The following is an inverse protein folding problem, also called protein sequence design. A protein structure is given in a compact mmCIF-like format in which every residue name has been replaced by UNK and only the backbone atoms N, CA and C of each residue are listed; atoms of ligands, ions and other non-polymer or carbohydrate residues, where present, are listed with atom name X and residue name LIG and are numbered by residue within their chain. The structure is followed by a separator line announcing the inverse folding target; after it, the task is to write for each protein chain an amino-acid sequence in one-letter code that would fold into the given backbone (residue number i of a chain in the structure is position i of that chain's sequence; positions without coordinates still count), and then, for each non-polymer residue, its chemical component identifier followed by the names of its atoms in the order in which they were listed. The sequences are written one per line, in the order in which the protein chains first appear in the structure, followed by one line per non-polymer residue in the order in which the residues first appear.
data_IF_503672872117
#
_entry.id   IF_503672872117
#
_cell.length_a   1.000
_cell.length_b   1.000
_cell.length_c   1.000
_cell.angle_alpha   90.00
_cell.angle_beta   90.00
_cell.angle_gamma   90.00
#
_symmetry.space_group_name_H-M   'P 1'
#
loop_
_entity.id
_entity.type
_entity.pdbx_description
1 polymer ?
#
# COMPACT_ATOMS: atom_id res chain seq x y z
N UNK A 1 -14.67 -19.77 2.11
CA UNK A 1 -13.05 -19.18 1.67
C UNK A 1 -12.81 -18.12 1.55
N UNK A 2 -12.39 -17.06 1.79
CA UNK A 2 -11.89 -15.41 1.53
C UNK A 2 -11.13 -15.46 0.59
N UNK A 3 -12.28 -14.72 -0.56
CA UNK A 3 -11.50 -14.64 -1.97
C UNK A 3 -10.58 -13.52 -1.47
N UNK A 4 -9.37 -13.80 -2.58
CA UNK A 4 -8.16 -13.37 -2.39
C UNK A 4 -7.70 -12.30 -3.58
N UNK A 5 -7.28 -11.10 -2.82
CA UNK A 5 -6.83 -9.87 -3.94
C UNK A 5 -5.58 -9.83 -3.83
N UNK A 6 -4.73 -9.99 -4.85
CA UNK A 6 -3.06 -9.50 -4.65
C UNK A 6 -2.93 -7.92 -5.65
N UNK A 7 -2.64 -7.37 -4.87
CA UNK A 7 -2.81 -5.63 -4.76
C UNK A 7 -1.51 -5.04 -5.26
N UNK A 8 -1.19 -4.64 -6.36
CA UNK A 8 0.30 -4.40 -6.65
C UNK A 8 0.44 -2.91 -6.85
N UNK A 9 1.02 -2.31 -5.63
CA UNK A 9 1.51 -1.15 -5.80
C UNK A 9 2.44 -0.18 -6.34
N UNK A 10 2.60 0.55 -6.89
CA UNK A 10 3.23 1.36 -7.91
C UNK A 10 4.75 1.65 -7.14
N UNK A 11 5.48 2.63 -7.52
CA UNK A 11 6.53 3.44 -6.72
C UNK A 11 6.42 4.83 -6.22
N UNK A 12 5.33 5.07 -6.99
CA UNK A 12 4.36 6.34 -6.35
C UNK A 12 3.51 6.21 -5.14
N UNK A 13 3.44 5.05 -4.38
CA UNK A 13 2.59 4.88 -3.43
C UNK A 13 3.63 4.67 -2.37
N UNK A 14 5.07 4.88 -3.07
CA UNK A 14 6.14 4.81 -1.52
C UNK A 14 7.22 6.61 -1.73
N UNK A 15 7.23 6.75 -3.20
CA UNK A 15 7.55 8.34 -3.24
C UNK A 15 6.88 8.94 -4.17
N UNK A 16 6.61 10.27 -4.09
CA UNK A 16 5.87 10.95 -5.33
C UNK A 16 6.93 11.77 -6.05
N UNK A 17 6.02 12.20 -6.98
CA UNK A 17 7.43 12.91 -7.70
C UNK A 17 7.87 14.34 -7.21
N UNK A 18 7.32 14.97 -6.13
CA UNK A 18 7.05 16.05 -5.95
C UNK A 18 7.95 16.00 -4.17
N UNK A 19 8.41 15.10 -3.94
CA UNK A 19 9.06 14.23 -2.50
C UNK A 19 10.33 14.06 -2.67
N UNK A 20 11.16 14.43 -2.03
CA UNK A 20 12.59 13.99 -1.71
C UNK A 20 12.88 12.97 -1.65
N UNK A 21 11.85 12.07 -1.42
CA UNK A 21 12.21 10.74 -1.45
C UNK A 21 12.89 10.21 0.47
N UNK A 22 12.80 11.06 1.17
CA UNK A 22 13.41 10.86 2.66
C UNK A 22 12.75 9.05 2.95
N UNK A 23 13.03 8.88 4.08
CA UNK A 23 12.58 8.13 5.03
C UNK A 23 11.35 8.15 5.70
N UNK A 24 11.00 9.63 6.23
CA UNK A 24 9.63 9.91 6.63
C UNK A 24 8.75 10.16 6.01
N UNK A 25 9.01 10.73 4.67
CA UNK A 25 8.04 11.09 3.51
C UNK A 25 7.59 9.46 3.41
N UNK A 26 8.51 8.52 2.82
CA UNK A 26 8.37 7.18 2.58
C UNK A 26 7.23 6.69 3.45
N UNK A 27 7.69 6.63 4.60
CA UNK A 27 6.69 6.20 5.76
C UNK A 27 5.37 6.69 5.57
N UNK A 28 5.38 8.19 5.79
CA UNK A 28 3.52 8.56 5.69
C UNK A 28 3.10 8.24 4.86
N UNK A 29 4.13 8.04 2.85
CA UNK A 29 3.18 7.34 2.02
C UNK A 29 2.60 5.98 2.43
N UNK A 30 3.61 4.92 2.50
CA UNK A 30 3.27 3.48 3.00
C UNK A 30 2.06 3.89 4.39
N UNK A 31 2.27 4.12 5.29
CA UNK A 31 0.83 4.28 6.13
C UNK A 31 -0.42 4.46 5.38
N UNK A 32 -0.16 5.55 4.76
CA UNK A 32 -1.23 5.88 3.75
C UNK A 32 -1.82 4.75 3.23
N UNK A 33 -0.90 4.26 2.36
CA UNK A 33 -1.49 2.83 1.19
C UNK A 33 -1.69 1.78 2.45
N UNK A 34 -1.22 1.44 3.28
CA UNK A 34 -1.77 0.44 4.28
C UNK A 34 -3.18 0.37 4.66
N UNK A 35 -3.58 1.48 4.98
CA UNK A 35 -5.04 1.86 5.32
C UNK A 35 -5.85 1.32 4.37
N UNK A 36 -5.73 1.63 2.84
CA UNK A 36 -6.52 0.70 2.09
C UNK A 36 -6.32 -0.72 1.94
N UNK A 37 -5.32 -1.48 2.31
CA UNK A 37 -4.95 -2.40 2.11
C UNK A 37 -5.87 -3.10 3.71
N UNK A 38 -5.88 -2.24 4.71
CA UNK A 38 -6.52 -2.90 5.90
C UNK A 38 -8.23 -2.83 5.52
N UNK A 39 -8.70 -1.63 4.79
CA UNK A 39 -10.02 -2.02 4.33
C UNK A 39 -10.61 -3.06 3.43
N UNK A 40 -9.55 -3.42 3.09
CA UNK A 40 -9.99 -4.79 2.33
C UNK A 40 -10.03 -6.21 3.08
N UNK A 41 -8.35 -5.88 3.92
CA UNK A 41 -8.91 -7.00 4.92
C UNK A 41 -9.92 -7.25 5.78
N UNK A 42 -10.35 -5.64 6.54
CA UNK A 42 -11.79 -5.59 7.06
C UNK A 42 -12.98 -6.36 6.56
N UNK A 43 -12.97 -6.41 5.14
CA UNK A 43 -13.93 -6.08 4.42
C UNK A 43 -14.04 -7.78 4.54
N UNK A 44 -13.55 -8.37 4.43
CA UNK A 44 -13.25 -10.12 4.55
C UNK A 44 -12.06 -10.47 3.09
N UNK A 45 -11.36 -9.75 2.88
CA UNK A 45 -10.45 -10.93 1.83
C UNK A 45 -9.47 -11.25 1.97
N UNK A 46 -8.71 -12.10 2.00
CA UNK A 46 -7.17 -12.88 1.99
C UNK A 46 -6.50 -11.30 0.79
N UNK A 47 -5.74 -11.10 1.39
CA UNK A 47 -4.37 -9.49 0.82
C UNK A 47 -3.25 -10.21 0.84
N UNK A 48 -2.94 -9.86 -0.85
CA UNK A 48 -1.27 -9.86 -1.00
C UNK A 48 -1.07 -8.63 -1.60
N UNK A 49 0.15 -8.12 -0.92
CA UNK A 49 0.66 -6.88 -1.53
C UNK A 49 1.96 -7.52 -1.96
N UNK A 50 1.98 -6.52 -3.35
CA UNK A 50 3.44 -6.49 -3.79
C UNK A 50 3.86 -5.34 -4.39
N UNK A 51 5.23 -4.51 -4.34
CA UNK A 51 5.62 -3.23 -4.85
C UNK A 51 7.03 -3.44 -5.78
N UNK A 52 7.29 -2.61 -6.63
CA UNK A 52 8.32 -2.38 -7.30
C UNK A 52 9.35 -1.71 -6.66
#
# INVERSE_FOLDING_TARGET
MPRTAVVALGGNAITRADQAGTHAEQAANARAMARTVCALRDAGWGVVVVHG
#
